data_IF_479271467876
#
_entry.id   IF_479271467876
#
_cell.length_a   1.000
_cell.length_b   1.000
_cell.length_c   1.000
_cell.angle_alpha   90.00
_cell.angle_beta   90.00
_cell.angle_gamma   90.00
#
_symmetry.space_group_name_H-M   'P 1'
#
loop_
_entity.id
_entity.type
_entity.pdbx_description
1 polymer ?
#
# COMPACT_ATOMS: atom_id res chain seq x y z
N UNK A 1 -7.69 -25.23 -6.49
CA UNK A 1 -7.51 -25.39 -7.32
C UNK A 1 -6.12 -25.02 -7.69
N UNK A 2 -6.04 -26.72 -8.65
CA UNK A 2 -4.59 -26.81 -9.28
C UNK A 2 -3.88 -25.82 -10.20
N UNK A 3 -2.94 -25.34 -9.95
CA UNK A 3 -2.18 -24.56 -10.90
C UNK A 3 -0.66 -25.30 -10.96
N UNK A 4 0.07 -25.45 -12.50
CA UNK A 4 0.79 -25.81 -13.00
C UNK A 4 2.04 -25.06 -12.59
N UNK A 5 3.28 -25.41 -12.18
CA UNK A 5 4.53 -24.54 -12.00
C UNK A 5 5.46 -24.93 -13.11
N UNK A 6 5.63 -23.30 -13.36
CA UNK A 6 6.51 -23.24 -14.24
C UNK A 6 7.99 -23.33 -13.81
N UNK A 7 8.92 -23.73 -14.49
CA UNK A 7 10.45 -23.04 -13.55
C UNK A 7 10.77 -21.69 -14.39
N UNK A 8 12.23 -21.19 -14.60
CA UNK A 8 12.22 -19.69 -14.61
C UNK A 8 12.51 -19.71 -16.19
N UNK A 9 13.05 -20.86 -16.85
CA UNK A 9 13.10 -21.33 -18.18
C UNK A 9 11.75 -21.71 -18.82
N UNK A 10 10.52 -21.46 -18.40
CA UNK A 10 9.88 -21.51 -19.26
C UNK A 10 9.01 -23.17 -19.24
N UNK A 11 9.83 -24.25 -18.76
CA UNK A 11 9.89 -25.40 -18.97
C UNK A 11 8.64 -25.97 -17.64
N UNK A 12 7.97 -26.76 -17.87
CA UNK A 12 6.65 -27.30 -16.74
C UNK A 12 7.52 -27.87 -15.79
N UNK A 13 7.60 -27.45 -14.48
CA UNK A 13 7.99 -28.01 -13.66
C UNK A 13 7.92 -29.82 -13.45
N UNK A 14 6.32 -30.30 -13.94
CA UNK A 14 5.94 -31.10 -13.40
C UNK A 14 5.18 -31.68 -12.16
N UNK A 15 5.13 -30.35 -11.53
CA UNK A 15 4.74 -30.23 -9.95
C UNK A 15 3.21 -29.16 -10.24
N UNK A 16 2.39 -29.77 -9.83
CA UNK A 16 1.06 -29.35 -9.64
C UNK A 16 0.96 -29.16 -8.39
N UNK A 17 0.86 -27.75 -8.15
CA UNK A 17 0.33 -27.27 -6.02
C UNK A 17 -1.41 -27.11 -5.89
N UNK A 18 -2.04 -27.32 -5.13
CA UNK A 18 -3.45 -27.63 -5.16
C UNK A 18 -3.77 -26.44 -3.74
N UNK A 19 -4.18 -24.75 -4.50
CA UNK A 19 -3.93 -23.88 -3.27
C UNK A 19 -5.85 -24.00 -3.00
N UNK A 20 -5.79 -23.95 -1.59
CA UNK A 20 -7.04 -23.53 -1.32
C UNK A 20 -8.08 -22.18 -1.63
N UNK A 21 -9.25 -23.09 -1.90
CA UNK A 21 -10.23 -22.29 -2.36
C UNK A 21 -10.81 -21.29 -2.02
N UNK A 22 -10.54 -21.44 -0.32
CA UNK A 22 -11.43 -20.71 0.45
C UNK A 22 -10.58 -19.33 0.91
N UNK A 23 -9.24 -19.48 0.53
CA UNK A 23 -8.09 -17.79 0.13
C UNK A 23 -8.25 -17.46 -1.22
N UNK A 24 -8.40 -18.11 -2.49
CA UNK A 24 -8.37 -17.58 -3.57
C UNK A 24 -9.61 -17.70 -4.61
N UNK A 25 -10.66 -18.15 -4.00
CA UNK A 25 -11.52 -17.95 -4.87
C UNK A 25 -12.66 -17.10 -4.14
N UNK A 26 -12.36 -16.50 -3.25
CA UNK A 26 -13.62 -15.33 -2.35
C UNK A 26 -13.54 -14.23 -3.51
N UNK A 27 -14.61 -13.52 -3.55
CA UNK A 27 -15.46 -13.00 -4.25
C UNK A 27 -14.83 -11.21 -3.79
N UNK A 28 -13.89 -10.76 -4.54
CA UNK A 28 -13.06 -9.35 -3.73
C UNK A 28 -13.78 -8.44 -3.37
N UNK A 29 -13.56 -8.29 -2.47
CA UNK A 29 -14.35 -7.06 -2.06
C UNK A 29 -13.53 -5.62 -2.20
N UNK A 30 -13.78 -4.84 -3.52
CA UNK A 30 -13.52 -3.89 -3.78
C UNK A 30 -12.92 -2.74 -3.20
N UNK A 31 -13.92 -2.41 -1.95
CA UNK A 31 -13.91 -1.28 -0.64
C UNK A 31 -13.06 -1.70 -0.49
N UNK A 32 -12.88 -3.05 0.28
CA UNK A 32 -11.43 -3.08 1.22
C UNK A 32 -10.48 -3.27 0.79
N UNK A 33 -10.06 -3.43 -0.62
CA UNK A 33 -9.02 -3.24 -1.39
C UNK A 33 -8.84 -1.75 -1.30
N UNK A 34 -9.28 -0.94 -2.12
CA UNK A 34 -9.58 0.54 -2.04
C UNK A 34 -8.53 1.26 -0.44
N UNK A 35 -9.47 0.54 0.74
CA UNK A 35 -9.31 1.20 2.30
C UNK A 35 -7.78 0.92 2.20
N UNK A 36 -7.34 -0.48 1.58
CA UNK A 36 -6.08 -1.29 1.93
C UNK A 36 -4.72 -0.11 1.27
N UNK A 37 -5.01 -0.34 0.11
CA UNK A 37 -4.23 0.95 -1.12
C UNK A 37 -4.09 2.08 -0.31
N UNK A 38 -5.18 2.90 0.16
CA UNK A 38 -5.55 4.19 0.66
C UNK A 38 -4.60 4.57 1.75
N UNK A 39 -4.62 3.47 2.83
CA UNK A 39 -3.87 3.18 3.87
C UNK A 39 -2.31 2.87 3.45
N UNK A 40 -1.67 2.16 2.65
CA UNK A 40 -0.63 1.84 2.75
C UNK A 40 0.07 3.41 2.21
N UNK A 41 -0.54 3.41 0.56
CA UNK A 41 -0.09 4.94 -0.29
C UNK A 41 -0.10 5.89 1.33
N UNK A 42 -1.10 6.19 2.20
CA UNK A 42 -0.61 7.74 3.04
C UNK A 42 -0.01 7.28 4.44
N UNK A 43 0.56 6.14 4.60
CA UNK A 43 1.58 5.60 5.50
C UNK A 43 3.02 5.92 4.75
N UNK A 44 2.97 5.75 3.68
CA UNK A 44 4.72 6.41 2.82
C UNK A 44 5.05 7.75 2.96
N UNK A 45 4.21 8.28 3.43
CA UNK A 45 3.96 10.34 3.29
C UNK A 45 4.96 10.74 4.29
N UNK A 46 6.18 11.24 4.54
CA UNK A 46 7.03 11.63 5.14
C UNK A 46 6.54 12.81 6.10
N UNK A 47 5.64 13.69 5.42
CA UNK A 47 5.25 14.04 6.62
C UNK A 47 6.12 15.87 7.34
N UNK A 48 7.60 15.67 6.35
CA UNK A 48 8.59 16.73 7.17
C UNK A 48 8.02 17.86 6.49
N UNK A 49 6.86 18.68 6.21
CA UNK A 49 6.23 19.91 6.15
C UNK A 49 5.92 21.14 7.26
N UNK A 50 7.01 22.62 7.44
CA UNK A 50 6.51 23.42 8.23
C UNK A 50 6.51 24.33 7.84
N UNK A 51 5.58 25.15 7.57
CA UNK A 51 5.42 27.02 7.55
C UNK A 51 5.79 28.15 8.84
N UNK A 52 6.02 29.02 8.69
CA UNK A 52 5.93 29.64 9.94
C UNK A 52 5.23 30.75 10.45
N UNK A 53 4.87 30.35 11.58
CA UNK A 53 3.60 31.00 12.09
C UNK A 53 3.74 32.15 12.44
N UNK A 54 3.19 33.13 12.87
CA UNK A 54 3.16 34.75 13.34
C UNK A 54 4.35 34.75 14.59
N UNK A 55 4.29 33.78 16.01
CA UNK A 55 5.48 34.03 16.51
C UNK A 55 6.91 33.44 16.06
N UNK A 56 6.64 33.02 15.33
CA UNK A 56 7.97 32.60 14.67
C UNK A 56 9.15 33.20 13.49
N UNK A 57 7.85 34.45 13.29
CA UNK A 57 8.50 35.50 12.05
C UNK A 57 9.01 36.26 13.02
N UNK A 58 10.56 36.27 12.68
CA UNK A 58 11.57 37.82 13.31
C UNK A 58 11.22 38.69 12.61
N UNK A 59 9.98 39.20 14.32
CA UNK A 59 9.82 41.01 14.16
C UNK A 59 9.21 41.78 15.28
N UNK A 60 8.83 42.11 15.47
CA UNK A 60 8.38 43.06 16.94
C UNK A 60 6.80 42.79 17.08
N UNK A 61 6.45 42.27 17.86
CA UNK A 61 4.47 42.63 18.52
C UNK A 61 3.99 43.47 18.92
N UNK A 62 5.34 44.91 19.25
CA UNK A 62 5.07 45.97 19.50
C UNK A 62 3.78 46.72 18.90
N UNK A 63 2.43 47.06 18.97
CA UNK A 63 1.32 47.86 18.73
C UNK A 63 1.91 48.73 17.87
N UNK A 64 1.75 48.80 16.28
CA UNK A 64 1.94 49.93 15.77
C UNK A 64 1.76 51.36 16.42
#
# INVERSE_FOLDING_TARGET
MEFKVFKLDGTESGESVNLPGEIFEIEPNHHLIYQAVRRYLSNQRQGTHKAKERSEVRGGGKKP
#
